data_IF_433548880290
#
_entry.id   IF_433548880290
#
_cell.length_a   1.000
_cell.length_b   1.000
_cell.length_c   1.000
_cell.angle_alpha   90.00
_cell.angle_beta   90.00
_cell.angle_gamma   90.00
#
_symmetry.space_group_name_H-M   'P 1'
#
loop_
_entity.id
_entity.type
_entity.pdbx_description
1 polymer ?
#
# COMPACT_ATOMS: atom_id res chain seq x y z
N UNK A 1 17.87 15.30 -11.10
CA UNK A 1 17.16 13.77 -10.46
C UNK A 1 16.34 13.74 -11.32
N UNK A 2 16.86 12.60 -12.20
CA UNK A 2 16.16 12.18 -13.89
C UNK A 2 14.64 11.80 -13.40
N UNK A 3 13.62 12.41 -14.41
CA UNK A 3 12.57 12.48 -14.14
C UNK A 3 12.46 10.99 -15.33
N UNK A 4 12.67 9.73 -15.14
CA UNK A 4 12.66 8.61 -15.98
C UNK A 4 11.30 8.56 -17.00
N UNK A 5 11.53 7.99 -18.15
CA UNK A 5 10.36 8.29 -19.19
C UNK A 5 9.40 7.09 -18.77
N UNK A 6 8.66 7.77 -18.02
CA UNK A 6 7.35 6.60 -17.78
C UNK A 6 6.23 6.47 -18.79
N UNK A 7 6.47 4.80 -18.66
CA UNK A 7 6.09 4.13 -20.21
C UNK A 7 4.46 3.66 -19.66
N UNK A 8 4.34 4.33 -18.76
CA UNK A 8 3.09 3.39 -17.73
C UNK A 8 1.88 4.69 -17.13
N UNK A 9 0.72 4.68 -17.71
CA UNK A 9 -0.44 5.55 -17.07
C UNK A 9 -0.81 4.75 -15.85
N UNK A 10 0.10 4.71 -14.85
CA UNK A 10 -0.57 4.21 -13.48
C UNK A 10 -1.66 4.54 -13.45
N UNK A 11 -2.99 3.75 -12.79
CA UNK A 11 -4.05 4.22 -12.04
C UNK A 11 -3.76 3.86 -10.63
N UNK A 12 -4.68 4.82 -9.71
CA UNK A 12 -4.59 4.27 -8.32
C UNK A 12 -5.88 4.67 -7.69
N UNK A 13 -6.48 3.38 -7.43
CA UNK A 13 -8.22 3.63 -7.19
C UNK A 13 -8.27 2.44 -5.39
N UNK A 14 -9.09 2.73 -5.23
CA UNK A 14 -9.53 1.20 -3.85
C UNK A 14 -9.73 0.50 -4.70
N UNK A 15 -9.35 -1.13 -4.04
CA UNK A 15 -9.76 -2.19 -4.37
C UNK A 15 -10.89 -2.63 -4.79
N UNK A 16 -11.45 -2.77 -5.76
CA UNK A 16 -13.17 -3.26 -6.07
C UNK A 16 -13.18 -4.56 -7.36
N UNK A 17 -14.30 -5.34 -7.25
CA UNK A 17 -14.38 -6.09 -8.16
C UNK A 17 -13.85 -6.17 -9.23
N UNK A 18 -13.90 -5.49 -10.21
CA UNK A 18 -13.35 -5.43 -11.13
C UNK A 18 -11.79 -5.84 -11.66
N UNK A 19 -10.90 -5.69 -10.54
CA UNK A 19 -9.65 -6.06 -10.05
C UNK A 19 -8.95 -7.45 -10.49
N UNK A 20 -8.72 -7.70 -11.42
CA UNK A 20 -7.62 -9.21 -11.41
C UNK A 20 -6.75 -9.54 -10.49
N UNK A 21 -6.75 -9.88 -9.08
CA UNK A 21 -6.00 -10.48 -8.48
C UNK A 21 -5.28 -11.40 -7.98
N UNK A 22 -5.65 -12.42 -9.31
CA UNK A 22 -5.35 -13.79 -8.97
C UNK A 22 -3.82 -13.94 -9.76
N UNK A 23 -3.88 -13.44 -10.76
CA UNK A 23 -2.10 -13.17 -11.78
C UNK A 23 -1.16 -12.46 -10.76
N UNK A 24 -1.47 -11.77 -9.61
CA UNK A 24 -0.45 -11.19 -9.08
C UNK A 24 0.72 -11.88 -8.36
N UNK A 25 1.79 -11.92 -8.67
CA UNK A 25 3.27 -12.45 -8.21
C UNK A 25 4.19 -10.85 -7.66
N UNK A 26 4.10 -11.17 -6.65
CA UNK A 26 5.48 -9.97 -6.34
C UNK A 26 6.59 -10.73 -5.62
N UNK A 27 6.91 -12.00 -5.59
CA UNK A 27 8.11 -12.62 -4.96
C UNK A 27 7.77 -13.18 -3.64
N UNK A 28 6.73 -12.69 -2.66
CA UNK A 28 6.64 -13.02 -1.44
C UNK A 28 4.84 -13.86 -0.93
N UNK A 29 5.06 -14.89 -0.57
CA UNK A 29 3.86 -15.58 -0.51
C UNK A 29 2.52 -15.18 0.30
N UNK A 30 3.04 -14.43 1.45
CA UNK A 30 2.59 -13.48 2.40
C UNK A 30 1.53 -12.60 1.76
N UNK A 31 2.33 -12.02 0.98
CA UNK A 31 1.64 -10.63 0.26
C UNK A 31 1.13 -11.37 -0.88
N UNK A 32 1.59 -12.08 -1.41
CA UNK A 32 0.46 -12.62 -2.83
C UNK A 32 -0.58 -13.35 -2.15
N UNK A 33 -0.65 -14.06 -0.85
CA UNK A 33 -2.22 -14.48 -0.64
C UNK A 33 -2.96 -13.79 0.30
N UNK A 34 -2.40 -12.60 0.70
CA UNK A 34 -3.42 -11.12 0.88
C UNK A 34 -4.07 -10.92 0.23
N UNK A 35 -3.63 -10.34 -1.07
CA UNK A 35 -4.01 -9.83 -1.88
C UNK A 35 -5.18 -10.91 -2.72
N UNK A 36 -4.28 -11.97 -2.85
CA UNK A 36 -5.61 -12.93 -3.69
C UNK A 36 -6.79 -13.54 -2.26
N UNK A 37 -6.85 -13.27 -1.12
CA UNK A 37 -8.03 -14.12 -0.74
C UNK A 37 -8.24 -12.86 0.65
N UNK A 38 -7.62 -12.08 1.10
CA UNK A 38 -8.11 -11.53 2.08
C UNK A 38 -8.50 -10.25 2.08
N UNK A 39 -7.76 -9.39 0.82
CA UNK A 39 -8.04 -8.09 1.15
C UNK A 39 -9.23 -8.25 0.65
N UNK A 40 -10.37 -8.17 0.19
CA UNK A 40 -11.71 -7.68 -0.38
C UNK A 40 -12.34 -8.16 1.15
N UNK A 41 -12.00 -8.89 2.30
CA UNK A 41 -12.90 -9.12 3.40
C UNK A 41 -12.48 -7.93 4.16
N UNK A 42 -11.10 -7.95 4.38
CA UNK A 42 -10.47 -6.52 5.67
C UNK A 42 -11.08 -5.34 4.78
N UNK A 43 -11.17 -5.20 3.58
CA UNK A 43 -11.98 -3.86 2.81
C UNK A 43 -13.24 -3.74 3.53
N UNK A 44 -13.63 -4.96 3.19
CA UNK A 44 -15.23 -5.35 3.48
C UNK A 44 -15.33 -4.62 4.85
N UNK A 45 -14.68 -5.54 5.83
CA UNK A 45 -14.89 -5.05 7.44
C UNK A 45 -14.05 -3.61 8.27
N UNK A 46 -13.77 -3.26 6.80
CA UNK A 46 -13.04 -1.42 6.89
C UNK A 46 -12.05 -1.33 8.21
N UNK A 47 -11.36 -2.86 8.01
CA UNK A 47 -10.13 -2.56 9.07
C UNK A 47 -9.01 -1.65 8.42
N UNK A 48 -8.87 -2.39 7.12
CA UNK A 48 -8.02 -1.03 6.16
C UNK A 48 -8.60 -1.09 4.76
N UNK A 49 -8.29 -0.06 4.05
CA UNK A 49 -7.94 0.47 3.11
C UNK A 49 -7.32 -0.52 1.98
N UNK A 50 -7.42 -0.77 1.20
CA UNK A 50 -7.00 -1.11 0.13
C UNK A 50 -6.57 -0.90 -1.26
N UNK A 51 -5.25 0.10 -1.84
CA UNK A 51 -5.75 1.14 -3.31
C UNK A 51 -4.62 0.26 -4.27
N UNK A 52 -4.76 -0.16 -5.02
CA UNK A 52 -4.24 -1.06 -6.14
C UNK A 52 -3.68 -0.23 -7.49
N UNK A 53 -2.97 -0.47 -8.00
CA UNK A 53 -2.48 -0.01 -8.77
C UNK A 53 -2.96 -1.13 -9.78
N UNK A 54 -3.03 -0.68 -11.35
CA UNK A 54 -4.00 -2.00 -12.53
C UNK A 54 -3.23 -1.23 -14.12
N UNK A 55 -3.15 -2.32 -14.56
CA UNK A 55 -3.25 -2.43 -16.04
C UNK A 55 -4.48 -3.41 -17.06
N UNK A 56 -5.39 -2.44 -17.19
CA UNK A 56 -6.80 -3.29 -18.04
C UNK A 56 -7.39 -4.39 -16.46
N UNK A 57 -7.59 -3.81 -15.24
CA UNK A 57 -7.86 -5.05 -14.29
C UNK A 57 -7.17 -5.51 -13.93
N UNK A 58 -6.07 -6.23 -14.33
CA UNK A 58 -4.79 -6.84 -13.93
C UNK A 58 -4.27 -5.76 -12.63
N UNK A 59 -4.38 -6.33 -11.28
CA UNK A 59 -3.27 -5.45 -10.22
C UNK A 59 -1.95 -5.77 -10.49
N UNK A 60 -1.07 -4.60 -10.92
CA UNK A 60 0.23 -4.49 -10.88
C UNK A 60 0.72 -4.53 -9.56
N UNK A 61 0.44 -3.79 -9.03
CA UNK A 61 1.00 -2.97 -7.32
C UNK A 61 -0.15 -3.19 -6.31
N UNK A 62 0.17 -2.75 -5.47
CA UNK A 62 -1.00 -2.90 -4.11
C UNK A 62 -0.51 -1.94 -2.85
N UNK A 63 -1.48 -0.98 -2.37
CA UNK A 63 -0.49 -0.91 -0.55
C UNK A 63 -1.63 -0.95 0.12
N UNK A 64 -1.71 -1.24 1.59
CA UNK A 64 -2.93 -0.87 2.76
C UNK A 64 -2.52 0.30 3.57
N UNK A 65 -3.55 1.38 3.92
CA UNK A 65 -3.83 1.87 5.08
C UNK A 65 -4.72 1.47 6.24
N UNK A 66 -4.25 1.55 7.26
CA UNK A 66 -5.29 1.80 8.63
C UNK A 66 -4.66 2.85 9.37
N UNK A 67 -6.14 3.52 10.03
CA UNK A 67 -5.29 4.25 11.18
C UNK A 67 -4.66 3.10 12.52
N UNK A 68 -3.80 3.66 13.33
CA UNK A 68 -2.96 3.42 13.76
C UNK A 68 -2.60 4.11 14.88
N UNK A 69 -1.26 3.77 16.41
CA UNK A 69 -1.19 5.17 17.20
C UNK A 69 0.32 4.24 17.58
N UNK A 70 1.16 4.96 17.76
CA UNK A 70 2.59 5.03 18.00
C UNK A 70 2.92 5.16 19.64
N UNK A 71 3.01 4.39 20.91
CA UNK A 71 3.10 4.72 22.33
C UNK A 71 4.50 5.58 22.04
N UNK A 72 4.22 6.54 23.04
CA UNK A 72 5.38 8.00 22.60
C UNK A 72 6.70 6.87 23.98
N UNK A 73 7.04 6.08 24.48
CA UNK A 73 7.80 5.30 25.36
C UNK A 73 8.46 4.45 23.74
N UNK A 74 7.39 3.62 22.82
CA UNK A 74 8.50 3.31 21.60
C UNK A 74 8.59 4.41 20.64
N UNK A 75 8.29 5.70 20.39
CA UNK A 75 8.83 6.45 19.73
C UNK A 75 10.48 6.82 19.41
N UNK A 76 10.77 7.32 18.69
CA UNK A 76 11.75 8.49 18.36
C UNK A 76 11.68 9.49 18.96
N UNK A 77 12.35 9.79 20.04
CA UNK A 77 13.08 11.28 20.62
C UNK A 77 12.56 12.50 20.33
N UNK A 78 12.04 12.78 18.43
CA UNK A 78 12.07 13.76 17.57
C UNK A 78 10.32 14.19 17.54
N UNK A 79 9.40 12.09 18.14
CA UNK A 79 8.08 12.67 17.63
C UNK A 79 7.65 12.45 19.15
N UNK A 80 8.52 12.41 20.33
CA UNK A 80 8.03 12.57 21.64
C UNK A 80 7.31 13.80 21.95
N UNK A 81 7.81 15.00 21.49
CA UNK A 81 7.32 16.01 22.11
C UNK A 81 6.31 16.65 20.50
N UNK A 82 5.90 15.96 19.67
CA UNK A 82 4.58 16.37 18.92
C UNK A 82 3.22 16.14 19.27
N UNK A 83 3.12 15.50 20.50
CA UNK A 83 1.83 15.40 20.64
C UNK A 83 2.10 15.17 22.76
N UNK A 84 0.91 15.85 23.05
CA UNK A 84 0.89 15.94 24.34
C UNK A 84 0.45 14.78 25.37
N UNK A 85 -0.09 14.01 24.31
CA UNK A 85 -1.11 12.11 24.49
C UNK A 85 -0.39 11.32 24.74
N UNK A 86 -0.09 10.34 25.31
CA UNK A 86 0.70 9.26 25.54
C UNK A 86 0.49 8.09 24.74
N UNK A 87 -0.11 8.75 23.74
CA UNK A 87 -0.18 8.12 22.00
C UNK A 87 -0.17 8.86 21.17
N UNK A 88 0.46 8.76 19.98
CA UNK A 88 0.84 9.83 18.65
C UNK A 88 0.09 8.82 17.42
N UNK A 89 -0.98 9.73 17.04
CA UNK A 89 -1.95 9.18 16.24
C UNK A 89 -1.04 9.02 14.88
N UNK A 90 -0.81 7.98 14.26
CA UNK A 90 -0.85 7.75 12.63
C UNK A 90 -1.27 6.72 11.59
N UNK A 91 -1.11 6.64 10.64
CA UNK A 91 -1.37 6.07 9.30
C UNK A 91 -0.12 4.85 9.15
N UNK A 92 -0.69 3.15 9.33
CA UNK A 92 -0.02 2.31 8.94
C UNK A 92 -0.25 2.04 7.57
N UNK A 93 1.12 2.11 6.81
CA UNK A 93 1.11 1.78 5.57
C UNK A 93 1.63 -0.31 5.75
N UNK A 94 0.53 -0.78 5.92
CA UNK A 94 1.14 -2.18 6.70
C UNK A 94 1.77 -3.25 5.81
N UNK A 95 1.16 -3.09 4.57
CA UNK A 95 1.71 -3.81 3.05
C UNK A 95 1.81 -3.02 1.92
N UNK A 96 2.96 -2.67 1.61
CA UNK A 96 3.12 -2.22 -0.02
C UNK A 96 3.70 -3.39 -0.55
N UNK A 97 3.47 -3.68 -1.92
CA UNK A 97 4.13 -5.07 -2.92
C UNK A 97 3.39 -4.25 -4.47
N UNK A 98 4.61 -4.46 -5.48
CA UNK A 98 4.82 -4.60 -6.77
C UNK A 98 4.99 -5.87 -7.37
N UNK A 99 3.97 -6.30 -8.24
CA UNK A 99 4.10 -7.41 -9.32
C UNK A 99 5.50 -7.63 -9.95
N UNK A 100 6.35 -8.68 -9.49
CA UNK A 100 7.79 -9.18 -9.90
C UNK A 100 7.73 -8.67 -11.42
N UNK A 101 7.20 -8.99 -12.47
CA UNK A 101 7.32 -8.20 -14.32
C UNK A 101 7.16 -6.55 -14.15
N UNK A 102 6.64 -5.84 -13.03
CA UNK A 102 6.93 -4.44 -13.10
C UNK A 102 7.66 -4.43 -11.94
N UNK A 103 8.45 -4.72 -10.91
CA UNK A 103 9.50 -4.18 -10.20
C UNK A 103 10.67 -3.57 -11.46
N UNK A 104 11.35 -2.47 -10.31
CA UNK A 104 12.42 -2.20 -11.16
C UNK A 104 11.80 -0.58 -11.66
N UNK A 105 10.74 -0.56 -12.14
CA UNK A 105 9.81 0.23 -12.91
C UNK A 105 9.16 1.76 -12.08
N UNK A 106 9.53 1.80 -11.15
CA UNK A 106 9.34 3.44 -10.04
C UNK A 106 7.65 2.80 -9.38
N UNK A 107 7.15 1.86 -10.15
CA UNK A 107 6.07 1.97 -9.56
C UNK A 107 5.75 1.46 -7.84
N UNK A 108 6.71 1.03 -6.82
CA UNK A 108 6.64 1.25 -5.88
C UNK A 108 6.88 2.49 -5.32
N UNK A 109 7.34 3.50 -6.01
CA UNK A 109 7.70 4.21 -4.97
C UNK A 109 6.47 5.65 -5.48
N UNK A 110 5.92 5.23 -6.61
CA UNK A 110 4.59 5.67 -7.06
C UNK A 110 3.29 5.71 -6.29
N UNK A 111 3.32 4.48 -5.76
CA UNK A 111 2.57 4.10 -5.11
C UNK A 111 2.08 4.67 -3.36
N UNK A 112 3.96 4.48 -2.85
CA UNK A 112 4.32 5.09 -1.53
C UNK A 112 4.00 6.24 -1.59
N UNK A 113 4.34 7.38 -3.01
CA UNK A 113 3.87 8.55 -2.87
C UNK A 113 2.17 8.85 -3.11
N UNK A 114 1.66 8.03 -3.72
CA UNK A 114 0.22 8.55 -3.66
C UNK A 114 -0.35 8.33 -2.00
N UNK A 115 0.31 7.34 -1.53
CA UNK A 115 -0.01 7.07 0.11
C UNK A 115 0.36 7.93 1.01
N UNK A 116 1.07 9.10 0.75
CA UNK A 116 1.18 10.30 1.34
C UNK A 116 0.68 11.52 1.23
N UNK A 117 0.09 11.42 0.20
CA UNK A 117 -0.69 12.84 -0.56
C UNK A 117 -2.13 13.17 0.22
#
# INVERSE_FOLDING_TARGET
MNLINRKHSLVFEPLNKNHDRFLFDCGNDILNRFIKQLASQIAKRQEAVIYVSHENGRVIGFYTLSADKIQKSDSPDELKNQSPHTAIPCILIGRLAVDKNYQGMGIGIDLLAHALR
#
